data_IF_225735876963
#
_entry.id   IF_225735876963
#
_cell.length_a   1.000
_cell.length_b   1.000
_cell.length_c   1.000
_cell.angle_alpha   90.00
_cell.angle_beta   90.00
_cell.angle_gamma   90.00
#
_symmetry.space_group_name_H-M   'P 1'
#
loop_
_entity.id
_entity.type
_entity.pdbx_description
1 polymer ?
#
# COMPACT_ATOMS: atom_id res chain seq x y z
N UNK A 1 33.43 47.81 -2.57
CA UNK A 1 31.82 48.17 -2.56
C UNK A 1 31.07 47.25 -2.33
N UNK A 2 30.11 47.43 -1.47
CA UNK A 2 29.09 46.45 -0.87
C UNK A 2 27.56 46.68 -1.16
N UNK A 3 27.30 45.30 -1.31
CA UNK A 3 25.93 44.95 -2.20
C UNK A 3 25.03 45.48 -1.42
N UNK A 4 24.32 46.74 -1.75
CA UNK A 4 22.90 47.01 -1.01
C UNK A 4 22.54 46.06 -0.68
N UNK A 5 21.85 45.72 0.72
CA UNK A 5 20.59 44.78 1.07
C UNK A 5 19.63 45.37 0.70
N UNK A 6 18.82 44.62 -0.15
CA UNK A 6 17.34 45.18 -0.36
C UNK A 6 16.85 45.05 0.64
N UNK A 7 15.43 45.30 1.27
CA UNK A 7 15.21 45.59 2.61
C UNK A 7 13.60 44.58 2.48
N UNK A 8 13.76 44.09 3.35
CA UNK A 8 12.73 42.68 3.25
C UNK A 8 11.12 43.32 3.05
N UNK A 9 11.40 44.49 4.27
CA UNK A 9 10.04 45.10 4.16
C UNK A 9 9.40 45.56 2.76
N UNK A 10 9.83 46.27 2.41
CA UNK A 10 9.72 46.59 0.73
C UNK A 10 9.25 45.68 -0.14
N UNK A 11 9.95 44.38 -0.05
CA UNK A 11 9.73 43.50 -0.74
C UNK A 11 8.19 42.98 -0.30
N UNK A 12 8.04 42.67 0.66
CA UNK A 12 6.85 42.58 1.17
C UNK A 12 5.79 43.27 0.63
N UNK A 13 5.97 44.43 0.96
CA UNK A 13 4.77 45.62 0.26
C UNK A 13 4.70 45.14 -0.83
N UNK A 14 5.88 44.77 -1.42
CA UNK A 14 5.22 45.36 -3.14
C UNK A 14 4.54 44.15 -3.47
N UNK A 15 4.86 42.60 -2.92
CA UNK A 15 4.54 41.42 -2.56
C UNK A 15 2.83 41.67 -2.31
N UNK A 16 2.20 42.29 -1.52
CA UNK A 16 0.76 42.47 -0.58
C UNK A 16 0.62 43.08 -1.96
N UNK A 17 0.57 44.38 -2.03
CA UNK A 17 0.24 44.94 -3.27
C UNK A 17 0.07 44.57 -4.46
N UNK A 18 0.81 43.67 -5.02
CA UNK A 18 0.84 42.97 -6.63
C UNK A 18 -0.75 41.38 -5.95
N UNK A 19 -0.49 41.14 -5.24
CA UNK A 19 -1.48 40.25 -5.04
C UNK A 19 -3.17 40.69 -4.49
N UNK A 20 -2.74 42.39 -3.94
CA UNK A 20 -4.62 42.46 -3.72
C UNK A 20 -4.96 43.45 -4.89
N UNK A 21 -3.70 44.09 -6.08
CA UNK A 21 -3.86 43.75 -7.55
C UNK A 21 -4.83 43.36 -8.40
N UNK A 22 -4.08 41.92 -8.09
CA UNK A 22 -4.17 40.17 -8.63
C UNK A 22 -6.20 40.37 -7.90
N UNK A 23 -6.35 40.34 -6.43
CA UNK A 23 -7.20 39.93 -6.12
C UNK A 23 -8.57 41.10 -6.48
N UNK A 24 -8.52 41.89 -7.04
CA UNK A 24 -9.14 42.89 -7.42
C UNK A 24 -9.82 43.00 -9.18
N UNK A 25 -8.59 42.13 -9.63
CA UNK A 25 -8.79 41.48 -11.19
C UNK A 25 -9.65 40.18 -11.38
N UNK A 26 -9.27 39.25 -10.87
CA UNK A 26 -10.10 37.94 -10.91
C UNK A 26 -10.94 37.49 -9.81
N UNK A 27 -11.82 38.31 -8.83
CA UNK A 27 -12.31 38.30 -7.61
C UNK A 27 -11.67 37.23 -6.85
N UNK A 28 -12.32 36.44 -5.69
CA UNK A 28 -11.99 35.65 -4.50
C UNK A 28 -11.40 34.62 -4.92
N UNK A 29 -9.90 34.44 -4.70
CA UNK A 29 -9.40 32.83 -4.47
C UNK A 29 -9.75 31.85 -4.91
N UNK A 30 -10.55 31.48 -5.42
CA UNK A 30 -11.41 30.15 -5.20
C UNK A 30 -10.82 29.01 -4.09
N UNK A 31 -11.47 28.41 -3.35
CA UNK A 31 -11.15 27.80 -2.22
C UNK A 31 -10.38 26.76 -2.86
N UNK A 32 -8.69 26.69 -2.31
CA UNK A 32 -7.57 25.75 -2.32
C UNK A 32 -8.96 24.24 -2.27
N UNK A 33 -8.75 23.46 -3.77
CA UNK A 33 -9.06 22.04 -3.50
C UNK A 33 -8.01 21.57 -2.43
N UNK A 34 -8.94 20.65 -1.60
CA UNK A 34 -7.57 19.74 -0.91
C UNK A 34 -7.39 19.14 -1.47
N UNK A 35 -5.65 18.96 -1.53
CA UNK A 35 -4.87 18.24 -2.34
C UNK A 35 -5.56 17.10 -2.19
N UNK A 36 -5.83 16.33 -3.36
CA UNK A 36 -5.70 14.45 -3.60
C UNK A 36 -5.07 14.08 -2.06
N UNK A 37 -5.20 13.65 -1.19
CA UNK A 37 -4.57 12.98 -0.11
C UNK A 37 -4.01 11.47 -0.89
N UNK A 38 -2.68 11.81 -1.32
CA UNK A 38 -1.90 10.13 -2.07
C UNK A 38 -2.43 9.18 -1.60
N UNK A 39 -2.75 7.68 -1.77
CA UNK A 39 -3.12 7.08 -1.46
C UNK A 39 -1.60 6.30 -0.23
N UNK A 40 -2.29 6.06 0.84
CA UNK A 40 -1.20 5.44 1.53
C UNK A 40 -0.77 3.89 1.28
N UNK A 41 0.31 3.52 1.21
CA UNK A 41 0.20 2.06 0.61
C UNK A 41 0.68 1.58 2.38
N UNK A 42 0.30 0.36 2.54
CA UNK A 42 0.49 -0.47 3.71
C UNK A 42 1.92 0.06 4.22
N UNK A 43 2.78 -0.15 3.56
CA UNK A 43 4.01 0.40 4.72
C UNK A 43 4.12 1.28 5.13
N UNK A 44 3.06 2.83 4.82
CA UNK A 44 3.27 4.20 5.34
C UNK A 44 2.61 4.04 6.51
N UNK A 45 1.38 2.83 6.77
CA UNK A 45 0.30 2.60 7.55
C UNK A 45 1.47 1.91 8.85
N UNK A 46 2.20 1.56 9.08
CA UNK A 46 3.01 0.73 9.66
C UNK A 46 2.15 -0.37 10.59
N UNK A 47 2.03 -1.16 9.49
CA UNK A 47 0.79 -2.69 10.01
C UNK A 47 1.89 -3.47 11.35
N UNK A 48 0.74 -3.33 12.29
CA UNK A 48 1.50 -4.68 13.74
C UNK A 48 2.03 -6.15 12.78
N UNK A 49 2.76 -6.51 13.89
CA UNK A 49 3.11 -8.07 13.61
C UNK A 49 4.18 -8.04 12.62
N UNK A 50 4.56 -9.83 13.08
CA UNK A 50 6.11 -10.37 12.51
C UNK A 50 6.06 -10.24 10.92
N UNK A 51 4.51 -10.48 10.89
CA UNK A 51 4.83 -10.61 8.81
C UNK A 51 5.03 -9.37 8.37
N UNK A 52 4.93 -7.83 8.80
CA UNK A 52 5.35 -6.83 8.17
C UNK A 52 6.60 -6.48 9.10
N UNK A 53 8.17 -6.62 9.36
CA UNK A 53 8.55 -6.28 9.77
C UNK A 53 9.94 -6.44 8.63
N UNK A 54 9.66 -6.77 7.50
CA UNK A 54 10.53 -6.72 6.21
C UNK A 54 9.79 -6.50 5.53
N UNK A 55 10.44 -5.70 4.29
CA UNK A 55 9.63 -5.22 2.92
C UNK A 55 10.35 -5.20 2.06
N UNK A 56 10.46 -6.28 1.12
CA UNK A 56 10.95 -6.63 0.01
C UNK A 56 10.84 -5.26 -1.24
N UNK A 57 12.01 -4.86 -1.78
CA UNK A 57 12.26 -3.84 -2.58
C UNK A 57 13.15 -4.33 -4.07
N UNK A 58 12.67 -4.82 -5.17
CA UNK A 58 13.71 -4.74 -6.47
C UNK A 58 14.02 -3.67 -6.79
N UNK A 59 15.16 -3.61 -7.39
CA UNK A 59 15.51 -1.92 -7.88
C UNK A 59 15.38 -2.22 -8.90
N UNK A 60 14.73 -1.18 -9.60
CA UNK A 60 14.98 -0.91 -11.09
C UNK A 60 13.83 -1.44 -11.75
N UNK A 61 13.25 -1.21 -12.74
CA UNK A 61 12.17 -1.92 -13.67
C UNK A 61 11.77 -3.02 -13.84
N UNK A 62 10.76 -3.60 -13.61
CA UNK A 62 10.59 -5.31 -14.06
C UNK A 62 11.37 -6.13 -14.80
N UNK A 63 11.25 -5.21 -16.32
CA UNK A 63 12.08 -5.77 -17.21
C UNK A 63 13.52 -5.68 -17.11
N UNK A 64 14.06 -4.87 -16.33
CA UNK A 64 15.50 -4.95 -15.81
C UNK A 64 15.49 -5.79 -15.28
N UNK A 65 15.10 -6.24 -13.92
CA UNK A 65 15.05 -6.99 -12.98
C UNK A 65 14.68 -8.32 -13.57
N UNK A 66 13.68 -8.49 -14.38
CA UNK A 66 13.72 -9.99 -15.43
C UNK A 66 14.71 -10.38 -16.02
N UNK A 67 15.17 -9.20 -16.70
CA UNK A 67 16.81 -9.63 -17.64
C UNK A 67 17.33 -9.84 -16.50
N UNK A 68 17.71 -9.58 -15.54
CA UNK A 68 19.30 -9.96 -14.12
C UNK A 68 18.85 -10.96 -13.67
N UNK A 69 17.56 -11.37 -13.61
CA UNK A 69 17.17 -12.80 -13.06
C UNK A 69 17.81 -13.63 -14.22
N UNK A 70 16.98 -13.53 -15.57
CA UNK A 70 16.91 -14.48 -16.40
C UNK A 70 18.59 -14.61 -16.87
N UNK A 71 19.55 -13.64 -17.21
CA UNK A 71 20.75 -13.65 -17.39
C UNK A 71 21.32 -14.49 -16.21
N UNK A 72 21.26 -14.74 -14.97
CA UNK A 72 21.74 -15.23 -13.50
C UNK A 72 21.53 -16.74 -13.72
N UNK A 73 19.83 -17.11 -13.24
CA UNK A 73 19.64 -18.48 -13.31
C UNK A 73 18.87 -19.13 -14.34
N UNK A 74 18.42 -18.30 -15.30
CA UNK A 74 17.67 -18.79 -16.69
C UNK A 74 16.33 -18.40 -16.64
N UNK A 75 15.53 -18.20 -17.62
CA UNK A 75 14.24 -17.63 -17.76
C UNK A 75 12.81 -18.55 -17.06
N UNK A 76 13.16 -20.06 -17.01
CA UNK A 76 12.29 -20.54 -16.60
C UNK A 76 13.17 -21.04 -15.09
N UNK A 77 13.76 -20.95 -14.57
CA UNK A 77 13.99 -21.18 -13.27
C UNK A 77 13.21 -20.47 -12.16
N UNK A 78 13.47 -21.38 -10.98
CA UNK A 78 12.66 -21.35 -9.97
C UNK A 78 12.96 -19.78 -9.88
N UNK A 79 13.69 -19.11 -9.71
CA UNK A 79 14.76 -17.71 -9.30
C UNK A 79 13.61 -16.69 -9.92
N UNK A 80 13.42 -17.19 -11.27
CA UNK A 80 12.90 -15.90 -12.09
C UNK A 80 11.13 -16.19 -11.94
N UNK A 81 10.69 -17.57 -11.40
CA UNK A 81 9.32 -17.16 -11.23
C UNK A 81 8.73 -16.87 -10.19
N UNK A 82 9.47 -17.04 -9.14
CA UNK A 82 9.80 -16.29 -7.31
C UNK A 82 9.96 -14.61 -7.92
N UNK A 83 10.69 -14.37 -8.71
CA UNK A 83 10.95 -12.66 -9.32
C UNK A 83 9.74 -12.64 -10.16
N UNK A 84 9.04 -13.07 -10.98
CA UNK A 84 7.89 -12.48 -11.46
C UNK A 84 6.37 -12.68 -10.44
N UNK A 85 6.46 -13.20 -9.67
CA UNK A 85 5.74 -13.47 -8.70
C UNK A 85 5.83 -12.29 -7.57
N UNK A 86 7.16 -12.07 -7.27
CA UNK A 86 7.15 -10.07 -6.37
C UNK A 86 6.76 -8.99 -7.24
N UNK A 87 6.80 -9.34 -8.82
CA UNK A 87 6.76 -8.13 -9.43
C UNK A 87 5.27 -8.08 -9.54
N UNK A 88 4.72 -8.96 -9.45
CA UNK A 88 3.31 -9.00 -9.53
C UNK A 88 2.75 -8.88 -8.31
N UNK A 89 3.04 -8.54 -6.90
CA UNK A 89 2.51 -8.27 -6.01
C UNK A 89 2.74 -6.47 -6.07
N UNK A 90 3.99 -6.22 -6.37
CA UNK A 90 4.87 -4.60 -6.55
C UNK A 90 2.82 -4.27 -7.22
N UNK A 91 2.47 -4.73 -8.15
CA UNK A 91 1.33 -3.70 -8.72
C UNK A 91 0.02 -3.72 -7.65
N UNK A 92 0.87 -4.23 -6.44
CA UNK A 92 -1.15 -4.13 -5.54
C UNK A 92 -0.54 -3.51 -4.55
N UNK A 93 0.78 -3.84 -3.82
CA UNK A 93 1.40 -3.36 -2.63
C UNK A 93 2.25 -1.66 -2.85
N UNK A 94 2.34 -1.29 -4.02
CA UNK A 94 3.34 -0.27 -4.57
C UNK A 94 4.90 -0.95 -3.93
N UNK A 95 6.00 -0.33 -4.05
CA UNK A 95 7.17 -0.69 -3.97
C UNK A 95 7.87 -1.33 -3.48
N UNK A 96 7.29 -1.58 -2.13
CA UNK A 96 7.90 -1.99 -1.34
C UNK A 96 6.69 -2.98 -1.06
N UNK A 97 7.03 -4.25 -1.27
CA UNK A 97 5.84 -6.16 -1.11
C UNK A 97 6.47 -6.41 0.57
N UNK A 98 5.43 -6.71 1.43
CA UNK A 98 5.37 -7.30 2.60
C UNK A 98 5.34 -8.50 2.54
N UNK A 99 6.44 -9.82 1.56
CA UNK A 99 6.27 -10.75 0.81
C UNK A 99 5.84 -12.24 2.27
N UNK A 100 6.16 -12.11 3.22
CA UNK A 100 6.19 -12.90 4.27
C UNK A 100 4.47 -12.47 4.31
N UNK A 101 3.66 -11.39 4.51
CA UNK A 101 2.11 -10.95 4.79
C UNK A 101 1.22 -11.50 3.10
N UNK A 102 2.01 -11.50 2.18
CA UNK A 102 1.20 -11.48 0.97
C UNK A 102 1.20 -12.92 0.58
N UNK A 103 2.63 -13.95 0.78
CA UNK A 103 2.53 -15.05 0.96
C UNK A 103 1.37 -16.09 1.89
N UNK A 104 1.53 -15.27 3.05
CA UNK A 104 0.86 -16.19 4.15
C UNK A 104 -0.92 -16.00 4.00
N UNK A 105 -1.18 -14.51 2.95
CA UNK A 105 -2.40 -14.24 2.83
C UNK A 105 -2.52 -15.74 1.71
N UNK A 106 -1.74 -15.78 0.70
CA UNK A 106 -1.69 -17.04 -0.50
C UNK A 106 -2.00 -18.10 -0.02
N UNK A 107 -1.63 -18.89 1.05
CA UNK A 107 -1.37 -20.06 1.79
C UNK A 107 -2.68 -20.01 2.17
N UNK A 108 -3.75 -18.91 3.21
CA UNK A 108 -4.78 -18.99 3.70
C UNK A 108 -5.73 -19.03 2.61
N UNK A 109 -5.56 -18.36 1.19
CA UNK A 109 -6.80 -18.01 0.15
C UNK A 109 -7.08 -19.39 -0.76
N UNK A 110 -5.87 -20.57 -0.26
CA UNK A 110 -5.14 -21.59 -1.43
C UNK A 110 -5.88 -23.14 -0.24
N UNK A 111 -5.45 -22.53 1.33
CA UNK A 111 -6.06 -23.79 2.23
C UNK A 111 -7.48 -23.98 2.77
N UNK A 112 -8.19 -22.36 2.31
CA UNK A 112 -9.52 -22.12 2.71
C UNK A 112 -10.65 -21.63 1.74
N UNK A 113 -11.56 -22.40 2.31
CA UNK A 113 -12.96 -22.05 1.74
C UNK A 113 -13.46 -20.73 1.33
N UNK A 114 -12.33 -19.55 1.81
CA UNK A 114 -12.49 -18.50 1.99
C UNK A 114 -13.05 -17.26 0.41
N UNK A 115 -11.99 -17.72 -0.38
CA UNK A 115 -12.33 -17.66 -1.99
C UNK A 115 -13.60 -17.40 -2.46
N UNK A 116 -14.10 -19.16 -2.58
CA UNK A 116 -15.10 -19.71 -3.08
C UNK A 116 -16.61 -19.44 -2.40
N UNK A 117 -15.93 -18.93 -1.46
CA UNK A 117 -17.97 -18.37 -0.14
C UNK A 117 -17.62 -16.62 -0.68
N UNK A 118 -16.65 -15.96 -1.14
CA UNK A 118 -16.92 -14.61 -1.03
C UNK A 118 -17.06 -14.34 -2.74
N UNK A 119 -16.90 -15.58 -4.04
CA UNK A 119 -16.89 -15.62 -4.95
C UNK A 119 -18.36 -15.65 -5.56
N UNK A 120 -18.85 -17.22 -4.73
CA UNK A 120 -20.10 -17.25 -4.82
C UNK A 120 -21.15 -16.13 -3.84
N UNK A 121 -20.96 -15.46 -2.42
CA UNK A 121 -21.38 -14.28 -2.88
C UNK A 121 -21.74 -12.80 -3.30
N UNK A 122 -20.90 -12.39 -3.95
CA UNK A 122 -20.44 -11.50 -4.98
C UNK A 122 -21.11 -12.03 -6.18
N UNK A 123 -21.04 -12.90 -6.74
CA UNK A 123 -20.67 -13.29 -8.37
C UNK A 123 -19.85 -12.89 -8.78
N UNK A 124 -18.84 -12.54 -8.32
CA UNK A 124 -17.49 -12.70 -8.94
C UNK A 124 -16.85 -13.93 -8.96
N UNK A 125 -15.68 -13.91 -10.17
CA UNK A 125 -14.30 -14.87 -10.52
C UNK A 125 -13.89 -15.08 -9.34
N UNK A 126 -13.80 -16.18 -9.04
CA UNK A 126 -12.53 -16.49 -7.85
C UNK A 126 -10.80 -16.01 -8.33
N UNK A 127 -10.29 -15.26 -9.19
CA UNK A 127 -9.42 -15.04 -9.10
C UNK A 127 -9.65 -13.64 -8.59
N UNK A 128 -10.39 -12.99 -9.77
CA UNK A 128 -10.97 -11.98 -9.35
C UNK A 128 -11.40 -11.12 -7.61
N UNK A 129 -11.68 -12.10 -7.18
CA UNK A 129 -11.98 -12.24 -5.33
C UNK A 129 -10.28 -12.07 -5.03
N UNK A 130 -9.85 -12.99 -5.50
CA UNK A 130 -8.20 -13.04 -4.67
C UNK A 130 -7.82 -11.82 -4.90
N UNK A 131 -7.68 -11.13 -6.21
CA UNK A 131 -6.85 -9.58 -6.72
C UNK A 131 -7.75 -8.57 -5.48
N UNK A 132 -8.84 -9.12 -5.30
CA UNK A 132 -9.92 -8.36 -4.67
C UNK A 132 -9.25 -8.37 -2.96
N UNK A 133 -8.84 -9.53 -2.32
CA UNK A 133 -8.40 -9.84 -0.87
C UNK A 133 -6.87 -8.97 -0.84
N UNK A 134 -6.00 -9.47 -2.10
CA UNK A 134 -4.73 -8.17 -1.77
C UNK A 134 -4.95 -6.91 -1.91
N UNK A 135 -6.29 -6.40 -2.52
CA UNK A 135 -6.28 -5.25 -2.62
C UNK A 135 -6.27 -4.60 -1.13
N UNK A 136 -7.18 -5.23 -0.44
CA UNK A 136 -8.29 -4.62 0.84
C UNK A 136 -6.76 -5.20 1.47
N UNK A 137 -6.05 -5.85 1.51
CA UNK A 137 -4.76 -6.05 2.04
C UNK A 137 -4.21 -5.04 2.32
N UNK A 138 -3.61 -5.02 0.88
CA UNK A 138 -2.72 -3.69 0.67
C UNK A 138 -3.36 -1.95 1.01
N UNK A 139 -4.63 -1.94 1.42
CA UNK A 139 -5.38 -0.73 2.14
C UNK A 139 -5.03 -0.93 3.36
N UNK A 140 -4.49 -2.27 4.22
CA UNK A 140 -4.86 -2.11 5.62
C UNK A 140 -6.35 -2.73 6.33
N UNK A 141 -6.80 -2.81 5.33
CA UNK A 141 -8.62 -3.47 5.77
C UNK A 141 -8.75 -4.83 5.89
N UNK A 142 -7.54 -5.69 5.85
CA UNK A 142 -7.09 -6.89 6.40
C UNK A 142 -6.00 -6.97 6.45
N UNK A 143 -5.23 -7.58 7.59
CA UNK A 143 -4.37 -8.07 8.32
C UNK A 143 -4.05 -9.62 8.71
N UNK A 144 -2.84 -9.72 8.27
CA UNK A 144 -1.89 -11.39 8.88
C UNK A 144 -1.60 -10.54 10.23
N UNK A 145 -2.33 -11.73 11.53
CA UNK A 145 -1.84 -11.55 12.69
C UNK A 145 -0.81 -12.08 13.04
N UNK A 146 -0.10 -12.38 14.10
CA UNK A 146 0.96 -13.22 14.53
C UNK A 146 1.16 -14.39 14.50
N UNK A 147 -0.52 -14.89 14.85
CA UNK A 147 -0.61 -16.08 14.38
C UNK A 147 -0.80 -17.06 13.62
N UNK A 148 -1.00 -16.69 12.59
CA UNK A 148 -0.79 -16.48 10.54
C UNK A 148 -2.13 -15.99 10.53
N UNK A 149 -3.32 -16.06 11.31
CA UNK A 149 -4.90 -16.01 10.85
C UNK A 149 -5.10 -14.48 10.89
N UNK A 150 -5.78 -14.03 9.70
CA UNK A 150 -6.77 -13.51 8.35
C UNK A 150 -7.31 -12.61 9.36
N UNK A 151 -7.65 -11.20 9.41
CA UNK A 151 -7.99 -10.11 10.14
C UNK A 151 -9.12 -9.09 9.47
N UNK A 152 -9.94 -8.72 9.51
CA UNK A 152 -10.65 -7.55 8.87
C UNK A 152 -10.06 -6.52 10.22
N UNK A 153 -9.95 -5.60 9.73
CA UNK A 153 -8.82 -4.21 10.68
C UNK A 153 -9.91 -2.75 9.90
N UNK A 154 -9.23 -1.88 11.30
CA UNK A 154 -9.46 -0.40 10.44
C UNK A 154 -7.74 0.21 10.86
N UNK A 155 -7.40 0.47 9.80
CA UNK A 155 -5.98 1.37 9.63
C UNK A 155 -6.41 2.94 10.39
N UNK A 156 -5.12 2.83 10.83
CA UNK A 156 -4.78 4.28 11.73
C UNK A 156 -5.10 5.10 10.36
N UNK A 157 -6.00 6.64 11.01
CA UNK A 157 -5.97 8.09 10.61
C UNK A 157 -7.54 7.66 9.32
N UNK A 158 -7.92 6.80 9.86
CA UNK A 158 -9.47 6.54 9.35
C UNK A 158 -10.45 7.77 10.08
N UNK A 159 -11.66 7.97 9.53
CA UNK A 159 -12.86 8.31 10.87
C UNK A 159 -13.47 7.15 11.82
N UNK A 160 -13.04 5.97 11.32
CA UNK A 160 -13.38 4.69 12.02
C UNK A 160 -12.49 4.02 13.22
N UNK A 161 -10.88 4.60 12.97
CA UNK A 161 -10.03 4.23 13.86
C UNK A 161 -9.92 4.28 15.28
N UNK A 162 -9.61 3.67 15.90
CA UNK A 162 -9.57 3.60 17.54
C UNK A 162 -8.96 5.45 18.00
N UNK A 163 -9.47 5.64 19.31
CA UNK A 163 -9.34 6.88 19.82
C UNK A 163 -7.87 7.48 19.57
N UNK A 164 -7.04 6.23 19.99
CA UNK A 164 -5.62 6.62 19.89
C UNK A 164 -5.08 6.38 19.00
N UNK A 165 -5.51 6.37 17.71
CA UNK A 165 -5.37 6.49 16.90
C UNK A 165 -4.40 5.25 16.07
N UNK A 166 -4.78 4.01 17.07
CA UNK A 166 -4.17 2.57 16.76
C UNK A 166 -4.90 1.36 15.58
N UNK A 167 -4.41 0.96 15.35
CA UNK A 167 -4.96 -0.25 14.60
C UNK A 167 -5.86 -1.24 15.51
N UNK A 168 -7.03 -1.38 15.00
CA UNK A 168 -8.46 -2.31 15.57
C UNK A 168 -8.46 -3.03 14.20
N UNK A 169 -8.83 -4.06 15.34
CA UNK A 169 -9.18 -5.33 14.69
C UNK A 169 -10.50 -6.19 14.87
N UNK A 170 -11.18 -6.11 13.85
CA UNK A 170 -12.51 -6.21 14.13
C UNK A 170 -13.26 -7.30 14.10
N UNK A 171 -12.64 -8.35 13.15
CA UNK A 171 -13.40 -9.69 12.82
C UNK A 171 -12.33 -10.50 12.18
N UNK A 172 -12.23 -11.99 12.66
CA UNK A 172 -11.20 -12.89 11.95
C UNK A 172 -12.00 -13.40 10.81
N UNK A 173 -11.36 -13.34 9.70
CA UNK A 173 -11.68 -13.88 8.35
C UNK A 173 -11.62 -15.43 8.54
N UNK A 174 -10.08 -15.89 8.57
CA UNK A 174 -9.58 -17.15 8.32
C UNK A 174 -8.56 -17.38 9.71
N UNK A 175 -8.27 -18.48 10.52
CA UNK A 175 -7.45 -19.10 10.74
C UNK A 175 -5.90 -18.82 9.69
N UNK A 176 -4.94 -19.90 10.70
CA UNK A 176 -4.00 -20.06 9.83
C UNK A 176 -3.68 -21.31 9.15
N UNK A 177 -3.34 -21.11 8.32
CA UNK A 177 -3.43 -22.66 7.35
C UNK A 177 -2.78 -23.71 8.39
N UNK A 178 -3.27 -24.90 7.91
CA UNK A 178 -3.19 -26.47 8.84
C UNK A 178 -1.59 -26.67 8.56
N UNK A 179 -1.27 -26.91 9.31
CA UNK A 179 0.67 -27.34 9.21
C UNK A 179 0.59 -28.60 8.22
N UNK A 180 1.26 -28.71 7.03
CA UNK A 180 1.07 -30.06 6.35
C UNK A 180 1.14 -31.49 7.20
N UNK A 181 0.28 -32.01 7.44
CA UNK A 181 0.38 -33.51 7.98
C UNK A 181 1.23 -34.33 7.02
N UNK A 182 2.41 -34.40 7.33
CA UNK A 182 3.50 -35.54 6.34
C UNK A 182 2.43 -36.82 6.81
N UNK A 183 2.39 -36.98 5.51
CA UNK A 183 1.85 -38.07 5.66
C UNK A 183 2.57 -39.29 4.39
#
# INVERSE_FOLDING_TARGET
MAPKKTDPVVRRARESARRAAAAQRIGPRPARTPRPRQPRYLYDLEPPGTFYQDWDRPNGTDTEVMATVADAFGPDSGEAATMRLMLDYRKTYGPYVPLAAAGQLDLILEDTALVAELAQSTGSAVDDTRDSLHSLHAQGMLLIADNGSLWMTVPPGTPYSAPNGQWAFVERRADAPSEPTDS
#
